data_IF_597119349762
#
_entry.id   IF_597119349762
#
_cell.length_a   1.000
_cell.length_b   1.000
_cell.length_c   1.000
_cell.angle_alpha   90.00
_cell.angle_beta   90.00
_cell.angle_gamma   90.00
#
_symmetry.space_group_name_H-M   'P 1'
#
loop_
_entity.id
_entity.type
_entity.pdbx_description
1 polymer ?
#
# COMPACT_ATOMS: atom_id res chain seq x y z
N UNK A 1 -23.28 -8.39 -45.88
CA UNK A 1 -22.62 -8.64 -44.68
C UNK A 1 -21.21 -7.76 -44.06
N UNK A 2 -21.40 -6.66 -43.94
CA UNK A 2 -19.83 -6.11 -43.64
C UNK A 2 -19.55 -6.47 -42.53
N UNK A 3 -18.48 -6.94 -42.34
CA UNK A 3 -17.92 -6.81 -41.06
C UNK A 3 -16.71 -5.79 -40.56
N UNK A 4 -17.31 -4.56 -39.57
CA UNK A 4 -16.80 -3.99 -39.01
C UNK A 4 -15.63 -4.04 -38.04
N UNK A 5 -14.18 -4.28 -38.96
CA UNK A 5 -13.11 -4.74 -37.75
C UNK A 5 -12.93 -3.12 -37.31
N UNK A 6 -13.35 -3.58 -35.78
CA UNK A 6 -13.04 -2.62 -34.69
C UNK A 6 -11.44 -3.26 -34.32
N UNK A 7 -10.86 -1.93 -35.04
CA UNK A 7 -9.18 -1.99 -34.74
C UNK A 7 -9.57 -0.92 -33.19
N UNK A 8 -8.95 -2.33 -32.71
CA UNK A 8 -8.13 -2.17 -30.87
C UNK A 8 -7.10 -0.60 -31.11
N UNK A 9 -7.42 0.21 -31.02
CA UNK A 9 -6.23 1.47 -31.66
C UNK A 9 -5.19 0.86 -29.58
N UNK A 10 -4.21 0.98 -29.62
CA UNK A 10 -3.34 0.61 -28.64
C UNK A 10 -3.33 1.86 -27.95
N UNK A 11 -3.02 1.63 -26.55
CA UNK A 11 -3.20 2.67 -25.58
C UNK A 11 -2.41 4.20 -26.17
N UNK A 12 -3.14 5.19 -26.21
CA UNK A 12 -1.64 6.25 -26.32
C UNK A 12 -1.20 6.50 -25.59
N UNK A 13 -0.05 6.51 -25.61
CA UNK A 13 1.11 7.31 -23.87
C UNK A 13 1.62 8.20 -24.04
N UNK A 14 0.12 9.38 -23.15
CA UNK A 14 0.83 10.81 -23.21
C UNK A 14 2.08 10.91 -22.06
N UNK A 15 3.06 12.12 -22.68
CA UNK A 15 3.81 12.38 -22.04
C UNK A 15 3.98 12.85 -20.50
N UNK A 16 2.82 14.14 -20.69
CA UNK A 16 2.71 14.68 -19.64
C UNK A 16 1.73 14.64 -19.58
N UNK A 17 1.27 14.77 -18.21
CA UNK A 17 -0.61 14.38 -17.27
C UNK A 17 -1.19 15.97 -17.73
N UNK A 18 -0.67 17.11 -17.96
CA UNK A 18 -1.31 17.83 -19.18
C UNK A 18 -1.89 17.42 -20.81
N UNK A 19 -0.99 17.05 -21.34
CA UNK A 19 -1.61 16.09 -22.37
C UNK A 19 -2.48 15.30 -22.09
N UNK A 20 -2.70 14.61 -20.74
CA UNK A 20 -3.47 13.49 -20.56
C UNK A 20 -4.55 13.85 -20.26
N UNK A 21 -4.91 15.36 -19.69
CA UNK A 21 -6.12 15.93 -19.24
C UNK A 21 -6.28 16.83 -20.50
N UNK A 22 -5.68 16.75 -21.49
CA UNK A 22 -6.10 17.74 -22.79
C UNK A 22 -7.30 16.60 -23.81
N UNK A 23 -6.43 15.78 -23.47
CA UNK A 23 -7.05 13.76 -24.58
C UNK A 23 -8.61 14.15 -24.17
N UNK A 24 -9.30 14.06 -25.60
CA UNK A 24 -10.64 13.92 -25.11
C UNK A 24 -11.77 13.26 -24.78
N UNK A 25 -11.03 12.15 -24.66
CA UNK A 25 -11.13 10.69 -24.12
C UNK A 25 -11.48 10.62 -22.51
N UNK A 26 -9.99 11.29 -22.11
CA UNK A 26 -9.85 11.73 -20.82
C UNK A 26 -10.59 12.19 -20.04
N UNK A 27 -10.91 13.81 -20.78
CA UNK A 27 -12.04 14.89 -20.52
C UNK A 27 -13.37 14.04 -20.42
N UNK A 28 -13.95 13.69 -21.25
CA UNK A 28 -14.66 12.84 -21.48
C UNK A 28 -15.43 11.92 -19.44
N UNK A 29 -14.48 10.92 -19.86
CA UNK A 29 -14.59 10.31 -18.58
C UNK A 29 -14.13 10.68 -17.35
N UNK A 30 -13.35 12.03 -16.94
CA UNK A 30 -13.49 12.98 -15.86
C UNK A 30 -14.92 13.81 -15.62
N UNK A 31 -15.48 14.12 -16.78
CA UNK A 31 -16.99 14.60 -16.80
C UNK A 31 -17.68 13.82 -16.32
N UNK A 32 -18.12 12.62 -16.97
CA UNK A 32 -18.69 11.43 -16.56
C UNK A 32 -18.21 10.93 -15.06
N UNK A 33 -17.50 11.12 -14.31
CA UNK A 33 -16.79 10.38 -12.74
C UNK A 33 -17.26 12.06 -12.09
N UNK A 34 -17.29 12.96 -12.59
CA UNK A 34 -17.21 14.44 -11.31
C UNK A 34 -18.06 14.99 -11.65
N UNK A 35 -18.43 15.39 -12.98
CA UNK A 35 -19.59 16.04 -13.61
C UNK A 35 -18.75 18.06 -14.02
N UNK A 36 -19.70 18.57 -13.36
CA UNK A 36 -19.09 19.82 -13.30
C UNK A 36 -18.06 20.52 -12.74
N UNK A 37 -17.58 19.60 -12.07
CA UNK A 37 -16.07 20.40 -11.19
C UNK A 37 -14.84 19.03 -11.98
N UNK A 38 -15.40 18.75 -13.15
CA UNK A 38 -14.04 17.92 -13.94
C UNK A 38 -12.84 19.15 -14.06
N UNK A 39 -12.88 20.76 -13.79
CA UNK A 39 -12.05 21.26 -14.74
C UNK A 39 -11.13 21.63 -13.37
N UNK A 40 -11.89 21.97 -11.87
CA UNK A 40 -11.22 21.92 -10.93
C UNK A 40 -10.47 20.54 -10.38
N UNK A 41 -10.81 19.54 -10.42
CA UNK A 41 -10.69 18.55 -10.05
C UNK A 41 -8.92 18.33 -11.13
N UNK A 42 -8.99 18.43 -12.48
CA UNK A 42 -8.15 18.56 -12.90
C UNK A 42 -6.73 19.28 -12.62
N UNK A 43 -7.33 20.51 -12.42
CA UNK A 43 -6.27 22.00 -11.69
C UNK A 43 -5.74 21.22 -10.52
N UNK A 44 -6.33 20.94 -9.53
CA UNK A 44 -6.01 19.95 -8.30
C UNK A 44 -4.84 19.00 -8.18
N UNK A 45 -5.38 17.75 -9.08
CA UNK A 45 -4.38 16.78 -9.66
C UNK A 45 -3.06 17.15 -10.56
N UNK A 46 -3.19 18.32 -10.59
CA UNK A 46 -1.81 19.35 -11.47
C UNK A 46 -1.03 19.58 -10.59
N UNK A 47 -2.12 20.84 -9.96
CA UNK A 47 -1.08 21.17 -7.93
C UNK A 47 -0.55 20.05 -6.96
N UNK A 48 -1.30 19.10 -6.88
CA UNK A 48 -0.62 17.45 -5.74
C UNK A 48 0.57 17.18 -7.06
N UNK A 49 0.60 17.03 -8.18
CA UNK A 49 1.49 16.43 -9.05
C UNK A 49 2.91 17.27 -8.70
N UNK A 50 2.34 18.67 -8.94
CA UNK A 50 3.62 19.80 -8.91
C UNK A 50 4.22 20.03 -7.36
N UNK A 51 3.54 19.53 -6.69
CA UNK A 51 3.88 20.15 -5.16
C UNK A 51 5.11 18.99 -4.83
N UNK A 52 5.60 17.43 -5.50
CA UNK A 52 6.24 16.99 -5.31
C UNK A 52 7.51 16.36 -6.42
N UNK A 53 8.60 16.55 -6.42
CA UNK A 53 9.67 16.13 -6.86
C UNK A 53 9.67 14.72 -7.77
N UNK A 54 9.11 14.09 -6.82
CA UNK A 54 8.64 12.54 -7.60
C UNK A 54 7.84 12.18 -8.70
N UNK A 55 6.68 13.03 -7.42
CA UNK A 55 5.26 12.76 -8.74
C UNK A 55 5.19 13.50 -9.89
N UNK A 56 6.37 14.71 -10.08
CA UNK A 56 6.55 15.09 -10.93
C UNK A 56 6.93 14.21 -12.49
N UNK A 57 8.12 13.04 -12.06
CA UNK A 57 8.40 12.56 -12.80
C UNK A 57 7.95 10.75 -12.91
N UNK A 58 6.62 11.02 -12.19
CA UNK A 58 6.11 9.66 -12.31
C UNK A 58 5.13 9.48 -13.57
N UNK A 59 4.77 8.42 -13.95
CA UNK A 59 4.08 7.83 -15.02
C UNK A 59 2.31 8.89 -15.02
N UNK A 60 2.22 9.80 -15.75
CA UNK A 60 1.03 9.94 -16.00
C UNK A 60 -0.14 9.39 -15.74
N UNK A 61 -0.76 8.68 -16.40
CA UNK A 61 -1.30 7.88 -16.02
C UNK A 61 -2.08 7.16 -14.98
N UNK A 62 -0.63 6.51 -13.96
CA UNK A 62 -0.82 6.09 -12.36
C UNK A 62 -1.12 7.50 -11.63
N UNK A 63 -0.96 8.74 -11.73
CA UNK A 63 -1.01 10.59 -11.35
C UNK A 63 -2.78 9.70 -11.29
N UNK A 64 -3.42 10.10 -12.68
CA UNK A 64 -4.34 10.05 -13.02
C UNK A 64 -5.62 9.08 -12.33
N UNK A 65 -5.24 7.79 -12.73
CA UNK A 65 -6.01 6.92 -11.98
C UNK A 65 -6.04 6.89 -10.36
N UNK A 66 -5.06 7.32 -9.73
CA UNK A 66 -4.83 7.59 -8.40
C UNK A 66 -5.88 8.44 -7.62
N UNK A 67 -5.90 9.71 -8.92
CA UNK A 67 -7.00 10.58 -8.62
C UNK A 67 -8.56 10.20 -8.69
N UNK A 68 -8.54 9.60 -10.02
CA UNK A 68 -10.00 9.40 -10.41
C UNK A 68 -10.49 7.82 -8.99
N UNK A 69 -9.47 6.60 -8.33
CA UNK A 69 -9.56 6.26 -7.64
C UNK A 69 -10.57 7.23 -6.04
N UNK A 70 -9.64 8.65 -5.96
CA UNK A 70 -10.18 9.49 -4.65
C UNK A 70 -11.06 9.69 -5.25
N UNK A 71 -11.96 10.06 -6.34
CA UNK A 71 -13.24 10.54 -6.84
C UNK A 71 -14.16 9.62 -6.71
N UNK A 72 -13.92 8.58 -7.55
CA UNK A 72 -15.01 7.56 -7.44
C UNK A 72 -15.03 7.17 -5.59
N UNK A 73 -14.55 7.09 -4.49
CA UNK A 73 -14.93 7.03 -3.59
C UNK A 73 -14.95 8.47 -2.72
N UNK A 74 -15.09 9.19 -3.20
CA UNK A 74 -15.84 10.50 -3.11
C UNK A 74 -14.80 10.76 -1.56
N UNK A 75 -13.42 10.96 -2.17
CA UNK A 75 -12.65 11.38 -0.67
C UNK A 75 -11.52 12.75 -1.24
N UNK A 76 -11.54 13.28 -0.65
CA UNK A 76 -11.00 15.20 -1.09
C UNK A 76 -9.08 14.40 -0.88
N UNK A 77 -8.24 15.18 -2.15
CA UNK A 77 -7.06 14.84 -2.36
C UNK A 77 -6.37 16.45 -1.58
N UNK A 78 -6.92 16.98 -1.11
CA UNK A 78 -6.10 18.34 -0.44
C UNK A 78 -5.17 17.62 0.38
N UNK A 79 -4.12 18.42 0.46
CA UNK A 79 -3.08 18.01 1.43
C UNK A 79 -3.53 18.40 2.65
N UNK A 80 -2.91 17.95 3.75
CA UNK A 80 -3.20 17.99 5.29
C UNK A 80 -4.94 17.90 5.76
N UNK A 81 -5.60 17.12 4.70
CA UNK A 81 -6.88 17.01 4.88
C UNK A 81 -7.25 15.52 5.74
N UNK A 82 -5.77 14.36 5.30
CA UNK A 82 -6.26 13.31 5.29
C UNK A 82 -7.02 12.62 4.87
N UNK A 83 -7.38 12.43 3.93
CA UNK A 83 -8.35 11.72 3.38
C UNK A 83 -8.11 10.94 2.50
N UNK A 84 -7.24 11.19 1.40
CA UNK A 84 -6.43 10.65 0.65
C UNK A 84 -5.73 11.12 0.26
N UNK A 85 -4.33 10.45 -0.34
CA UNK A 85 -3.14 10.93 -1.04
C UNK A 85 -2.93 10.36 -2.53
N UNK A 86 -2.12 10.69 -3.32
CA UNK A 86 -1.41 10.17 -4.31
C UNK A 86 0.32 10.33 -4.02
N UNK A 87 0.49 8.92 -3.69
CA UNK A 87 2.36 8.74 -3.29
C UNK A 87 2.86 8.78 -4.47
N UNK A 88 4.33 9.00 -4.59
CA UNK A 88 5.34 8.49 -5.29
C UNK A 88 5.68 7.39 -5.32
N UNK A 89 5.44 6.03 -6.11
CA UNK A 89 6.16 4.80 -6.09
C UNK A 89 7.23 4.57 -7.17
N UNK A 90 8.91 4.19 -6.12
CA UNK A 90 9.85 3.78 -7.56
C UNK A 90 9.58 2.65 -7.64
N UNK A 91 8.95 1.91 -8.81
CA UNK A 91 9.19 0.77 -9.41
C UNK A 91 10.72 0.16 -10.01
N UNK A 92 11.41 0.04 -9.23
CA UNK A 92 12.88 -0.29 -9.60
C UNK A 92 12.43 -1.65 -11.04
N UNK A 93 11.59 -2.57 -10.85
CA UNK A 93 11.49 -3.63 -11.81
C UNK A 93 11.45 -3.05 -13.52
N UNK A 94 10.20 -2.21 -13.24
CA UNK A 94 10.14 -1.12 -14.82
C UNK A 94 10.77 -0.21 -14.68
N UNK A 95 11.98 0.32 -14.11
CA UNK A 95 12.65 1.12 -13.85
C UNK A 95 11.95 3.08 -14.05
N UNK A 96 11.07 2.88 -13.73
CA UNK A 96 10.02 4.02 -13.21
C UNK A 96 9.30 4.34 -12.14
N UNK A 97 8.81 5.67 -12.29
CA UNK A 97 8.07 6.53 -11.07
C UNK A 97 6.75 5.96 -11.56
N UNK A 98 6.02 5.73 -10.23
CA UNK A 98 4.49 5.94 -10.34
C UNK A 98 3.80 6.19 -9.20
N UNK A 99 2.45 6.54 -9.37
CA UNK A 99 1.57 6.79 -8.10
C UNK A 99 0.70 5.71 -7.91
N UNK A 100 1.34 5.48 -6.50
CA UNK A 100 -0.07 4.69 -5.62
C UNK A 100 -1.27 5.70 -5.15
N UNK A 101 -2.12 4.89 -5.34
CA UNK A 101 -3.45 5.60 -4.23
C UNK A 101 -3.16 5.42 -2.55
N UNK A 102 -3.67 6.21 -1.77
CA UNK A 102 -3.56 5.72 -0.32
C UNK A 102 -4.49 6.35 0.26
N UNK A 103 -5.28 5.56 1.22
CA UNK A 103 -6.26 6.38 2.03
C UNK A 103 -5.27 6.70 3.08
N UNK A 104 -6.11 8.05 3.46
CA UNK A 104 -5.84 7.94 4.83
C UNK A 104 -6.44 7.72 5.96
N UNK A 105 -6.24 7.78 7.56
CA UNK A 105 -7.03 7.18 8.56
C UNK A 105 -8.57 8.01 8.23
N UNK A 106 -8.41 9.11 7.88
CA UNK A 106 -9.51 10.45 8.00
C UNK A 106 -10.81 9.74 7.19
N UNK A 107 -10.05 8.66 6.22
CA UNK A 107 -10.54 8.92 4.96
C UNK A 107 -11.51 7.04 4.93
N UNK A 108 -10.95 6.15 6.03
CA UNK A 108 -11.61 5.17 6.42
C UNK A 108 -12.60 5.47 7.47
N UNK A 109 -12.44 6.60 8.41
CA UNK A 109 -13.34 7.06 9.20
C UNK A 109 -14.80 7.54 8.15
N UNK A 110 -14.61 8.54 7.66
CA UNK A 110 -15.50 9.07 6.36
C UNK A 110 -16.17 8.11 5.71
N UNK A 111 -15.68 7.32 4.93
CA UNK A 111 -15.99 5.81 4.54
C UNK A 111 -17.00 5.19 5.47
N UNK A 112 -16.91 4.75 6.58
CA UNK A 112 -17.49 4.51 7.43
C UNK A 112 -18.47 5.19 8.41
N UNK A 113 -18.43 6.30 8.22
CA UNK A 113 -19.96 7.32 8.60
C UNK A 113 -20.71 7.19 7.64
N UNK A 114 -20.33 7.24 6.11
CA UNK A 114 -21.24 7.52 4.87
C UNK A 114 -22.30 5.93 5.00
N UNK A 115 -21.54 4.90 5.45
CA UNK A 115 -22.26 3.49 5.45
C UNK A 115 -23.19 3.24 6.36
N UNK A 116 -23.65 4.82 7.10
CA UNK A 116 -24.59 4.48 8.42
C UNK A 116 -24.33 2.94 9.07
N UNK A 117 -23.67 2.26 9.50
CA UNK A 117 -23.28 0.76 9.81
C UNK A 117 -22.91 1.14 11.37
N UNK A 118 -21.89 2.11 11.82
CA UNK A 118 -21.07 2.27 12.61
C UNK A 118 -21.42 3.37 13.63
N UNK A 119 -22.21 2.72 14.84
CA UNK A 119 -22.26 3.86 16.14
C UNK A 119 -20.55 4.25 16.58
N UNK A 120 -19.88 3.52 16.72
CA UNK A 120 -18.68 3.94 17.00
C UNK A 120 -17.62 3.63 15.89
N UNK A 121 -16.65 4.60 15.68
CA UNK A 121 -15.44 3.83 15.26
C UNK A 121 -14.07 5.03 15.60
N UNK A 122 -13.03 4.20 16.46
CA UNK A 122 -12.00 4.96 17.15
C UNK A 122 -10.82 4.11 16.88
N UNK A 123 -9.13 4.95 16.62
CA UNK A 123 -7.92 4.08 17.01
C UNK A 123 -7.20 5.40 17.52
N UNK A 124 -6.66 4.88 18.77
CA UNK A 124 -5.92 5.65 19.67
C UNK A 124 -4.85 5.18 20.31
N UNK A 125 -3.95 5.95 20.35
CA UNK A 125 -2.31 5.30 20.66
C UNK A 125 -2.53 4.66 22.31
N UNK A 126 -1.69 4.11 22.60
CA UNK A 126 -2.09 3.46 24.00
C UNK A 126 -0.66 3.52 25.10
N UNK A 127 -0.83 3.90 26.10
CA UNK A 127 0.18 4.44 26.89
C UNK A 127 0.41 3.72 27.92
N UNK A 128 1.14 3.14 28.93
CA UNK A 128 1.74 1.64 29.52
C UNK A 128 0.49 1.98 30.85
N UNK A 129 0.53 3.38 31.32
CA UNK A 129 -0.62 3.26 32.58
C UNK A 129 -1.96 3.05 31.85
N UNK A 130 -2.72 3.15 30.56
CA UNK A 130 -4.03 2.88 30.57
C UNK A 130 -4.43 1.43 30.07
N UNK A 131 -3.70 0.73 29.48
CA UNK A 131 -3.46 -0.68 29.74
C UNK A 131 -3.25 -1.46 31.09
N UNK A 132 -4.47 -1.83 31.26
CA UNK A 132 -4.98 -3.08 32.47
C UNK A 132 -4.47 -4.43 32.12
N UNK A 133 -5.48 -4.89 31.13
CA UNK A 133 -5.19 -6.20 30.94
C UNK A 133 -5.50 -6.43 29.33
N UNK A 134 -4.21 -7.34 29.04
CA UNK A 134 -3.85 -7.55 27.73
C UNK A 134 -4.58 -9.03 27.61
N UNK A 135 -5.89 -9.29 27.05
CA UNK A 135 -6.25 -10.88 26.77
C UNK A 135 -7.06 -10.49 25.15
N UNK A 136 -6.01 -11.62 24.45
CA UNK A 136 -6.81 -11.78 23.42
C UNK A 136 -7.98 -12.34 22.69
N UNK A 137 -8.83 -13.11 23.91
CA UNK A 137 -9.90 -14.07 23.94
C UNK A 137 -11.10 -13.58 24.34
N UNK A 138 -10.66 -12.73 25.68
CA UNK A 138 -11.86 -12.04 26.69
C UNK A 138 -11.98 -10.46 26.11
N UNK A 139 -10.67 -9.81 25.35
CA UNK A 139 -10.75 -8.80 25.37
C UNK A 139 -9.72 -7.99 25.82
N UNK A 140 -9.58 -6.55 25.96
CA UNK A 140 -8.41 -5.59 26.05
C UNK A 140 -9.19 -4.89 27.53
N UNK A 141 -8.86 -4.38 28.52
CA UNK A 141 -9.17 -3.18 29.47
C UNK A 141 -7.95 -2.08 30.02
N UNK A 142 -8.84 -1.29 29.48
CA UNK A 142 -8.17 -0.36 29.76
C UNK A 142 -8.90 1.24 30.75
N UNK A 143 -7.88 2.14 31.39
CA UNK A 143 -7.92 2.51 32.24
C UNK A 143 -7.91 4.25 31.22
N UNK A 144 -8.80 4.81 30.31
CA UNK A 144 -9.12 5.87 29.43
C UNK A 144 -8.35 7.26 30.32
N UNK A 145 -9.10 7.20 31.66
CA UNK A 145 -8.72 8.63 32.36
C UNK A 145 -7.13 8.56 32.96
N UNK A 146 -6.64 8.03 32.52
CA UNK A 146 -5.26 8.26 32.95
C UNK A 146 -4.30 9.04 32.00
N UNK A 147 -3.96 9.81 31.84
CA UNK A 147 -3.29 10.96 31.06
C UNK A 147 -1.72 10.25 31.41
N UNK A 148 -1.51 10.28 29.66
CA UNK A 148 -0.01 9.90 29.08
C UNK A 148 1.39 11.06 30.30
N UNK A 149 2.28 10.25 30.51
CA UNK A 149 3.17 11.37 31.24
C UNK A 149 3.69 12.01 29.75
N UNK A 150 3.96 12.91 30.15
CA UNK A 150 4.81 14.47 29.45
C UNK A 150 5.89 13.65 27.99
N UNK A 151 5.77 13.27 27.57
CA UNK A 151 6.67 13.32 26.49
C UNK A 151 7.19 11.61 26.50
N UNK A 152 5.83 10.59 27.01
CA UNK A 152 5.97 8.98 26.82
C UNK A 152 5.70 8.78 25.76
N UNK A 153 6.13 7.76 24.81
CA UNK A 153 6.01 7.07 23.99
C UNK A 153 4.92 6.18 23.91
N UNK A 154 3.93 5.76 22.94
CA UNK A 154 2.78 4.78 23.35
C UNK A 154 3.45 3.50 23.39
N UNK A 155 3.15 2.74 24.05
CA UNK A 155 3.15 1.48 24.24
C UNK A 155 2.48 0.16 23.25
N UNK A 156 1.85 1.39 22.40
CA UNK A 156 0.97 0.30 21.27
C UNK A 156 0.07 1.08 20.55
N UNK A 157 -1.12 0.69 20.05
CA UNK A 157 -2.31 0.94 19.09
C UNK A 157 -3.59 0.36 19.24
N UNK A 158 -4.54 0.88 19.14
CA UNK A 158 -5.62 0.54 19.93
C UNK A 158 -6.95 1.07 18.82
N UNK A 159 -7.23 -0.05 18.23
CA UNK A 159 -8.78 -0.12 17.49
C UNK A 159 -10.25 -0.72 18.09
N UNK A 160 -10.76 0.10 17.62
CA UNK A 160 -12.55 -0.28 18.25
C UNK A 160 -13.20 -0.04 17.15
N UNK A 161 -14.23 -0.55 16.97
CA UNK A 161 -15.82 -0.52 16.32
C UNK A 161 -17.09 -0.71 17.26
N UNK A 162 -17.97 -0.25 17.49
CA UNK A 162 -19.30 -0.75 17.83
C UNK A 162 -20.61 -0.25 16.08
N UNK A 163 -21.18 -1.11 15.94
CA UNK A 163 -21.98 -1.51 14.79
C UNK A 163 -23.48 -0.57 15.51
N UNK A 164 -24.52 -0.71 14.59
CA UNK A 164 -25.75 -0.12 15.10
C UNK A 164 -26.46 -0.83 15.44
N UNK A 165 -26.19 -2.31 14.99
CA UNK A 165 -26.64 -3.67 15.92
C UNK A 165 -26.33 -4.65 17.05
N UNK A 166 -25.35 -3.49 17.62
CA UNK A 166 -24.42 -3.62 18.81
C UNK A 166 -23.49 -4.61 18.42
N UNK A 167 -22.21 -4.66 17.74
CA UNK A 167 -21.57 -5.83 17.23
C UNK A 167 -20.18 -4.71 17.39
N UNK A 168 -19.49 -5.54 18.12
CA UNK A 168 -18.13 -4.73 18.51
C UNK A 168 -17.00 -5.20 18.36
N UNK A 169 -15.67 -4.95 17.58
CA UNK A 169 -14.62 -5.33 17.38
C UNK A 169 -13.82 -4.35 17.73
N UNK A 170 -12.35 -5.40 18.12
CA UNK A 170 -11.23 -4.50 18.69
C UNK A 170 -9.74 -5.07 18.15
N UNK A 171 -9.20 -4.06 18.15
CA UNK A 171 -7.78 -4.93 18.07
C UNK A 171 -6.27 -4.12 18.57
N UNK A 172 -5.67 -4.27 19.01
CA UNK A 172 -4.44 -3.72 19.96
C UNK A 172 -3.22 -4.74 18.86
N UNK A 173 -2.36 -3.42 18.67
CA UNK A 173 -0.90 -3.71 18.12
C UNK A 173 -0.13 -2.84 19.18
N UNK A 174 1.12 -3.93 19.77
CA UNK A 174 1.92 -3.27 20.65
C UNK A 174 3.19 -2.20 19.10
N UNK A 175 4.07 -1.65 19.85
CA UNK A 175 4.39 -0.75 18.73
C UNK A 175 5.37 -1.62 18.00
N UNK A 176 6.09 -2.35 18.77
CA UNK A 176 7.34 -3.58 17.81
C UNK A 176 6.75 -4.26 17.12
N UNK A 177 5.21 -4.52 17.02
CA UNK A 177 4.11 -5.52 16.02
C UNK A 177 4.13 -4.21 14.86
N UNK A 178 3.67 -3.06 14.99
CA UNK A 178 3.66 -1.73 14.32
C UNK A 178 5.26 -1.65 13.59
N UNK A 179 6.09 -1.87 14.07
CA UNK A 179 7.14 -1.84 13.49
C UNK A 179 7.61 -2.66 12.89
N UNK A 180 7.69 -4.04 13.01
CA UNK A 180 7.58 -5.42 12.28
C UNK A 180 6.48 -5.42 10.50
N UNK A 181 5.14 -4.57 11.34
CA UNK A 181 4.36 -4.54 10.26
C UNK A 181 5.37 -3.57 9.28
N UNK A 182 5.29 -2.47 9.79
CA UNK A 182 6.10 -1.27 8.55
C UNK A 182 7.56 -1.62 8.73
N UNK A 183 7.82 -2.50 8.73
CA UNK A 183 9.47 -2.99 8.17
C UNK A 183 9.12 -4.50 6.82
N UNK A 184 8.16 -5.54 7.12
CA UNK A 184 7.39 -6.05 6.16
C UNK A 184 6.89 -5.68 4.84
N UNK A 185 6.07 -4.44 5.38
CA UNK A 185 4.96 -3.98 3.97
C UNK A 185 5.58 -2.59 3.81
N UNK A 186 6.72 -1.90 3.95
CA UNK A 186 6.97 -0.58 3.58
C UNK A 186 8.53 -0.56 3.31
N UNK A 187 8.81 -0.56 1.71
CA UNK A 187 9.95 -0.09 1.44
C UNK A 187 10.55 0.82 1.73
N UNK A 188 10.18 1.98 1.91
CA UNK A 188 10.72 3.45 2.48
C UNK A 188 11.06 3.46 4.46
N UNK A 189 9.88 2.79 5.06
CA UNK A 189 10.57 2.73 6.25
C UNK A 189 11.96 1.58 6.18
N UNK A 190 12.34 0.68 5.45
CA UNK A 190 13.80 0.24 5.24
C UNK A 190 14.40 0.66 4.82
N UNK A 191 14.07 1.45 4.39
CA UNK A 191 15.78 2.34 3.46
C UNK A 191 15.65 3.94 4.46
N UNK A 192 14.67 4.04 5.64
CA UNK A 192 15.34 4.97 6.76
C UNK A 192 14.62 6.46 6.67
N UNK A 193 13.29 6.36 5.73
CA UNK A 193 12.82 7.89 4.81
C UNK A 193 11.44 7.63 4.67
N UNK A 194 10.85 8.51 4.52
CA UNK A 194 9.36 8.76 3.96
C UNK A 194 8.30 8.87 5.35
N UNK A 195 6.86 9.05 5.11
CA UNK A 195 6.07 8.71 6.04
C UNK A 195 6.09 8.23 7.04
N UNK A 196 6.31 6.94 7.34
CA UNK A 196 6.63 6.21 8.37
C UNK A 196 7.68 6.75 9.39
N UNK A 197 8.37 7.48 8.92
CA UNK A 197 9.34 8.30 10.04
C UNK A 197 8.93 9.33 10.26
N UNK A 198 8.03 10.19 9.19
CA UNK A 198 8.01 11.73 8.91
C UNK A 198 6.99 11.61 10.68
N UNK A 199 5.43 10.72 10.34
CA UNK A 199 4.69 10.47 10.86
C UNK A 199 4.03 9.56 11.48
N UNK A 200 4.81 8.62 12.21
CA UNK A 200 4.51 7.41 12.51
C UNK A 200 3.70 6.76 13.44
N UNK A 201 2.94 7.81 14.07
CA UNK A 201 1.82 7.97 14.81
C UNK A 201 0.07 8.09 13.88
N UNK A 202 0.68 8.55 13.03
CA UNK A 202 -0.90 8.70 12.09
C UNK A 202 -0.75 7.13 10.90
N UNK A 203 0.53 6.83 10.73
CA UNK A 203 0.61 5.68 9.85
C UNK A 203 0.61 4.05 11.11
N UNK A 204 0.80 4.32 12.24
CA UNK A 204 0.38 2.97 12.92
C UNK A 204 -1.47 3.22 13.37
N UNK A 205 -1.90 4.38 14.14
CA UNK A 205 -3.43 4.68 13.92
C UNK A 205 -4.02 3.98 12.02
N UNK A 206 -3.32 4.53 11.33
CA UNK A 206 -4.11 3.81 10.28
C UNK A 206 -4.01 2.25 9.75
N UNK A 207 -2.65 1.74 10.21
CA UNK A 207 -2.18 0.43 10.52
C UNK A 207 -3.54 -0.20 11.03
N UNK A 208 -3.32 -0.04 11.99
CA UNK A 208 -4.63 -0.77 13.09
C UNK A 208 -6.23 -0.43 12.60
N UNK A 209 -6.51 1.18 12.30
CA UNK A 209 -7.83 0.34 11.78
C UNK A 209 -8.26 0.51 10.62
N UNK A 210 -7.11 -0.24 9.53
CA UNK A 210 -7.09 -1.09 8.46
C UNK A 210 -7.45 -2.33 8.53
N UNK A 211 -6.71 -2.65 9.50
CA UNK A 211 -6.42 -4.33 9.80
C UNK A 211 -7.75 -5.02 10.73
N UNK A 212 -8.45 -3.78 11.54
CA UNK A 212 -9.12 -4.06 12.07
C UNK A 212 -10.72 -4.35 11.14
N UNK A 213 -10.73 -2.97 10.47
CA UNK A 213 -11.80 -3.07 8.95
C UNK A 213 -12.14 -3.99 8.54
N UNK A 214 -10.79 -3.98 7.74
CA UNK A 214 -10.78 -5.17 6.79
C UNK A 214 -10.44 -6.82 7.40
N UNK A 215 -10.87 -6.77 8.49
CA UNK A 215 -10.79 -8.50 9.11
C UNK A 215 -12.04 -8.75 9.31
N UNK A 216 -12.95 -7.62 9.92
CA UNK A 216 -14.32 -7.68 11.05
C UNK A 216 -15.30 -7.17 10.70
N UNK A 217 -15.29 -5.39 10.13
CA UNK A 217 -16.36 -4.74 9.77
C UNK A 217 -17.38 -5.22 8.39
N UNK A 218 -18.48 -5.49 8.48
CA UNK A 218 -18.89 -5.67 7.68
C UNK A 218 -18.71 -4.14 6.61
N UNK A 219 -17.72 -4.31 5.29
CA UNK A 219 -17.60 -3.45 4.18
C UNK A 219 -18.75 -2.74 3.47
N UNK A 220 -18.90 -1.49 2.97
CA UNK A 220 -19.79 -1.07 2.25
C UNK A 220 -18.84 -1.50 1.03
N UNK A 221 -19.22 -1.19 -0.03
CA UNK A 221 -18.90 -1.19 -1.29
C UNK A 221 -17.68 -0.49 -1.48
N UNK A 222 -17.77 0.95 -1.32
CA UNK A 222 -17.01 2.30 -1.15
C UNK A 222 -15.99 1.26 -0.51
N UNK A 223 -15.75 0.91 0.93
CA UNK A 223 -14.97 0.77 1.41
C UNK A 223 -13.95 -0.58 1.39
N UNK A 224 -14.91 -1.37 0.88
CA UNK A 224 -14.35 -2.25 -0.12
C UNK A 224 -13.18 -2.37 -1.02
N UNK A 225 -13.59 -1.63 -2.07
CA UNK A 225 -12.92 -0.41 -3.16
C UNK A 225 -12.09 0.16 -2.29
N UNK A 226 -11.63 0.68 -0.99
CA UNK A 226 -10.80 1.38 -0.20
C UNK A 226 -9.75 0.52 -0.24
N UNK A 227 -10.39 -0.48 0.64
CA UNK A 227 -9.03 -1.48 1.27
C UNK A 227 -8.46 -1.87 -0.20
N UNK A 228 -8.84 -2.55 -1.03
CA UNK A 228 -8.24 -2.98 -2.08
C UNK A 228 -7.77 -2.14 -2.79
N UNK A 229 -7.80 -0.82 -3.11
CA UNK A 229 -7.21 0.08 -3.52
C UNK A 229 -5.74 0.69 -3.06
N UNK A 230 -5.58 0.11 -1.28
CA UNK A 230 -4.69 1.18 -0.50
C UNK A 230 -3.13 0.42 -0.75
N UNK A 231 -2.30 1.67 -1.29
CA UNK A 231 -0.92 0.82 -1.07
C UNK A 231 -0.73 0.28 -2.71
N UNK A 232 -1.77 0.61 -3.37
CA UNK A 232 -1.53 -0.17 -4.90
C UNK A 232 -1.36 1.31 -6.04
N UNK A 233 -0.59 0.93 -6.97
CA UNK A 233 -0.90 1.54 -8.38
C UNK A 233 -1.89 1.04 -8.81
N UNK A 234 -2.93 1.80 -8.73
CA UNK A 234 -4.19 1.88 -10.22
C UNK A 234 -4.06 1.78 -11.40
N UNK A 235 -4.23 0.57 -12.03
CA UNK A 235 -3.82 0.44 -13.35
C UNK A 235 -5.25 1.02 -14.53
N UNK A 236 -6.51 0.03 -13.57
CA UNK A 236 -7.63 0.94 -14.11
C UNK A 236 -8.54 0.82 -13.25
N UNK A 237 -9.40 2.12 -12.84
CA UNK A 237 -10.72 2.15 -11.84
C UNK A 237 -11.50 1.43 -12.18
N UNK A 238 -12.45 1.29 -13.24
CA UNK A 238 -13.61 0.78 -13.92
C UNK A 238 -13.85 -0.48 -13.63
N UNK A 239 -12.79 -1.31 -14.06
CA UNK A 239 -12.07 -2.66 -13.85
C UNK A 239 -11.53 -2.85 -12.46
N UNK A 240 -11.65 -2.51 -12.04
CA UNK A 240 -10.64 -2.52 -10.38
C UNK A 240 -9.37 -3.54 -10.79
N UNK A 241 -8.60 -2.73 -11.75
CA UNK A 241 -7.23 -3.10 -11.48
C UNK A 241 -5.92 -2.64 -10.95
N UNK A 242 -5.59 -3.47 -9.95
CA UNK A 242 -4.59 -2.72 -9.03
C UNK A 242 -3.34 -3.95 -9.01
N UNK A 243 -2.29 -2.99 -8.84
CA UNK A 243 -0.65 -3.27 -9.30
C UNK A 243 0.13 -3.05 -7.94
N UNK A 244 0.04 -4.03 -6.96
CA UNK A 244 0.71 -3.89 -5.43
C UNK A 244 2.18 -4.31 -5.85
N UNK A 245 3.02 -3.37 -6.63
CA UNK A 245 4.61 -3.52 -6.53
C UNK A 245 5.39 -3.16 -5.11
N UNK A 246 4.66 -2.94 -3.92
CA UNK A 246 5.32 -3.19 -2.65
C UNK A 246 4.80 -4.02 -1.95
N UNK A 247 3.98 -4.85 -2.40
CA UNK A 247 3.29 -6.15 -1.69
C UNK A 247 4.01 -7.32 -1.94
N UNK A 248 4.63 -8.01 -1.05
CA UNK A 248 5.26 -9.60 -0.65
C UNK A 248 3.61 -10.53 -1.73
N UNK A 249 2.71 -10.39 -1.71
CA UNK A 249 1.58 -11.07 -2.61
C UNK A 249 1.43 -11.09 -3.70
N UNK A 250 2.49 -10.79 -4.50
CA UNK A 250 2.79 -11.19 -5.74
C UNK A 250 4.55 -11.73 -5.45
N UNK A 251 5.24 -11.98 -4.29
CA UNK A 251 6.33 -12.55 -4.08
C UNK A 251 5.43 -13.90 -4.87
N UNK A 252 5.35 -14.82 -6.33
CA UNK A 252 6.02 -15.96 -6.31
C UNK A 252 5.95 -16.39 -4.78
N UNK A 253 5.54 -17.58 -4.26
CA UNK A 253 6.14 -18.12 -3.10
C UNK A 253 7.91 -18.26 -3.09
N UNK A 254 8.08 -17.18 -2.26
CA UNK A 254 9.93 -17.48 -2.51
C UNK A 254 10.19 -18.94 -1.79
N UNK A 255 10.31 -19.96 -2.61
CA UNK A 255 10.46 -21.33 -1.99
C UNK A 255 11.64 -21.44 -1.30
N UNK A 256 11.19 -21.88 0.34
CA UNK A 256 12.34 -22.00 1.17
C UNK A 256 13.18 -22.96 0.26
N UNK A 257 14.66 -22.66 0.19
CA UNK A 257 15.23 -23.48 -0.86
C UNK A 257 15.12 -25.46 -0.44
N UNK A 258 14.27 -26.07 -0.96
CA UNK A 258 14.75 -27.57 -0.41
C UNK A 258 15.80 -28.22 -0.39
N UNK A 259 16.17 -29.40 0.23
CA UNK A 259 17.36 -29.81 -0.01
C UNK A 259 17.90 -30.28 -2.16
N UNK A 260 16.49 -30.64 -2.13
CA UNK A 260 16.49 -31.25 -4.06
C UNK A 260 16.84 -29.81 -4.75
N UNK A 261 16.16 -28.53 -4.63
CA UNK A 261 16.43 -27.43 -5.28
C UNK A 261 17.66 -26.94 -5.44
N UNK A 262 18.22 -26.64 -3.82
CA UNK A 262 19.09 -26.72 -3.46
C UNK A 262 21.02 -27.00 -4.12
N UNK A 263 20.27 -28.46 -4.31
CA UNK A 263 21.46 -28.79 -5.08
C UNK A 263 21.38 -29.14 -6.66
N UNK A 264 20.20 -28.63 -7.16
CA UNK A 264 19.96 -28.11 -8.23
C UNK A 264 21.03 -27.07 -8.65
N UNK A 265 20.76 -25.81 -7.55
CA UNK A 265 21.57 -24.51 -7.75
C UNK A 265 23.08 -24.53 -7.52
N UNK A 266 23.26 -25.81 -6.79
CA UNK A 266 24.93 -26.14 -7.04
C UNK A 266 25.20 -26.93 -8.13
N UNK A 267 24.53 -27.54 -8.95
CA UNK A 267 24.92 -28.12 -9.82
C UNK A 267 24.96 -27.20 -11.14
N UNK A 268 24.04 -26.20 -11.07
CA UNK A 268 23.95 -25.03 -12.17
C UNK A 268 24.95 -24.05 -11.92
N UNK A 269 25.53 -24.01 -10.69
CA UNK A 269 26.90 -23.29 -10.76
C UNK A 269 28.01 -24.02 -11.25
N UNK A 270 28.29 -25.16 -10.62
CA UNK A 270 29.16 -25.96 -11.10
C UNK A 270 29.51 -26.23 -12.58
N UNK A 271 28.32 -26.00 -13.15
CA UNK A 271 28.09 -26.33 -14.83
C UNK A 271 28.87 -25.13 -15.80
N UNK A 272 28.43 -24.09 -14.80
CA UNK A 272 28.60 -22.48 -15.06
C UNK A 272 27.46 -22.18 -15.93
N UNK A 273 25.96 -22.89 -15.36
CA UNK A 273 24.70 -22.00 -16.04
C UNK A 273 24.48 -20.94 -15.45
N UNK A 274 24.54 -20.84 -14.47
CA UNK A 274 24.46 -19.14 -13.34
C UNK A 274 25.38 -19.16 -12.51
N UNK A 275 25.72 -18.11 -12.14
CA UNK A 275 26.45 -17.42 -11.00
C UNK A 275 25.16 -17.49 -9.07
N UNK A 276 25.91 -17.14 -7.91
CA UNK A 276 25.41 -17.17 -6.93
C UNK A 276 24.65 -15.89 -7.38
N UNK A 277 25.51 -14.72 -7.72
CA UNK A 277 24.54 -13.37 -7.87
C UNK A 277 23.18 -13.55 -8.89
N UNK A 278 23.62 -14.01 -9.90
CA UNK A 278 22.34 -14.27 -10.77
C UNK A 278 21.27 -15.10 -10.19
N UNK A 279 21.57 -16.12 -9.12
CA UNK A 279 20.49 -16.91 -8.43
C UNK A 279 19.90 -15.48 -7.26
N UNK A 280 20.77 -14.85 -6.41
CA UNK A 280 20.22 -13.99 -5.46
C UNK A 280 19.50 -13.01 -6.34
N UNK A 281 19.76 -12.63 -7.38
CA UNK A 281 19.29 -11.56 -7.86
C UNK A 281 18.22 -11.65 -8.93
N UNK A 282 17.97 -12.77 -9.05
CA UNK A 282 16.12 -13.37 -9.56
C UNK A 282 15.37 -13.06 -9.00
N UNK A 283 16.01 -13.44 -7.25
CA UNK A 283 14.66 -13.38 -6.64
C UNK A 283 13.25 -14.37 -6.23
N UNK A 284 13.82 -15.72 -6.92
CA UNK A 284 13.21 -16.86 -6.68
C UNK A 284 13.45 -17.52 -5.94
N UNK A 285 14.98 -17.31 -5.28
CA UNK A 285 15.21 -18.21 -4.44
C UNK A 285 15.71 -17.65 -2.90
N UNK A 286 15.02 -17.71 -1.97
CA UNK A 286 16.02 -17.26 -0.53
C UNK A 286 16.94 -18.40 0.40
N UNK A 287 18.05 -18.30 -0.19
CA UNK A 287 18.73 -19.21 0.53
C UNK A 287 18.81 -19.16 2.02
N UNK A 288 19.60 -20.01 3.08
CA UNK A 288 19.92 -19.82 4.17
C UNK A 288 21.48 -18.82 4.42
N UNK A 289 21.89 -18.58 5.88
CA UNK A 289 23.20 -17.81 5.36
C UNK A 289 24.28 -19.17 5.17
N UNK A 290 23.96 -20.16 5.69
CA UNK A 290 24.52 -21.49 5.28
C UNK A 290 24.44 -22.14 4.17
N UNK A 291 23.32 -22.17 3.40
CA UNK A 291 23.18 -22.48 1.86
C UNK A 291 23.91 -21.23 1.27
N UNK A 292 23.99 -19.80 1.15
CA UNK A 292 25.19 -18.84 0.87
C UNK A 292 26.39 -18.96 0.77
N UNK A 293 26.90 -19.65 1.67
CA UNK A 293 28.50 -20.04 2.45
C UNK A 293 28.63 -20.90 1.71
N UNK A 294 28.12 -22.28 1.34
CA UNK A 294 28.44 -23.45 0.52
C UNK A 294 27.90 -22.94 -1.02
N UNK A 295 27.57 -22.19 -1.30
CA UNK A 295 27.47 -21.71 -2.52
C UNK A 295 28.96 -20.69 -3.11
N UNK A 296 28.97 -19.72 -2.38
CA UNK A 296 30.17 -19.01 -2.34
C UNK A 296 31.45 -19.80 -2.31
N UNK A 297 31.27 -20.62 -1.37
CA UNK A 297 32.65 -21.75 -1.32
C UNK A 297 32.67 -23.00 -2.98
N UNK A 298 31.56 -22.97 -3.44
CA UNK A 298 31.77 -23.69 -4.73
C UNK A 298 32.03 -23.43 -5.88
N UNK A 299 31.34 -21.45 -5.97
CA UNK A 299 31.81 -20.81 -7.08
C UNK A 299 33.45 -20.21 -7.05
N UNK A 300 33.95 -20.30 -5.52
CA UNK A 300 35.38 -19.60 -5.60
C UNK A 300 36.49 -20.96 -6.27
N UNK A 301 36.48 -22.36 -5.54
CA UNK A 301 36.51 -23.46 -6.00
C UNK A 301 37.08 -23.57 -7.84
N UNK A 302 35.95 -22.61 -8.61
CA UNK A 302 35.70 -22.89 -10.08
C UNK A 302 36.82 -21.58 -10.99
N UNK A 303 36.76 -20.19 -9.82
CA UNK A 303 37.53 -19.10 -10.46
C UNK A 303 38.82 -18.94 -10.22
N UNK A 304 39.19 -20.38 -9.37
CA UNK A 304 40.96 -20.40 -9.42
C UNK A 304 41.78 -21.73 -9.82
N UNK A 305 40.79 -21.85 -11.45
CA UNK A 305 41.42 -22.66 -12.41
C UNK A 305 42.11 -21.79 -13.73
#
# INVERSE_FOLDING_TARGET
>A
MTNQNQQVQAPVKHKTLRELFNDPIIKTKVEQLIGKNSATFATSVMQIANSNALLRTAEPSSIFNAACMAATLNLPLQNGLGFAYIVPFKNNKERKVEAQFQIGYKGFIQLAQRSGQFKRLVALPVYKKQLLKKDFINGFEFDWEQEPEKDENPIGYYAYFKLVNDFSAELYMSHDDIVKHAQRYSQTFKKGFGVWHDNFEAMALKTVMKLLLSKQAPLSVEMQQAVLADQAVVKDVENQEFNYADNIQNAEFVAVVDDETFNNCKQSIVNGETTLQDLCDSGAYEFSQEQIAELEAIENLKGGE
#
